data_IF_548930195131
#
_entry.id   IF_548930195131
#
_cell.length_a   1.000
_cell.length_b   1.000
_cell.length_c   1.000
_cell.angle_alpha   90.00
_cell.angle_beta   90.00
_cell.angle_gamma   90.00
#
_symmetry.space_group_name_H-M   'P 1'
#
loop_
_entity.id
_entity.type
_entity.pdbx_description
1 polymer ?
#
# COMPACT_ATOMS: atom_id res chain seq x y z
N UNK A 1 12.80 12.89 -36.21
CA UNK A 1 12.87 11.97 -35.45
C UNK A 1 12.58 12.34 -33.97
N UNK A 2 11.77 12.02 -33.63
CA UNK A 2 11.54 12.66 -32.07
C UNK A 2 12.20 11.63 -30.85
N UNK A 3 12.93 12.26 -29.74
CA UNK A 3 13.49 12.07 -28.84
C UNK A 3 13.21 10.78 -28.16
N UNK A 4 14.15 9.82 -27.86
CA UNK A 4 14.13 9.31 -27.19
C UNK A 4 13.44 9.18 -25.79
N UNK A 5 12.16 9.13 -25.63
CA UNK A 5 11.50 9.46 -24.62
C UNK A 5 12.45 8.08 -23.37
N UNK A 6 13.32 8.16 -22.73
CA UNK A 6 13.69 7.32 -21.46
C UNK A 6 11.67 6.53 -20.57
N UNK A 7 11.84 6.03 -21.41
CA UNK A 7 10.28 4.89 -20.83
C UNK A 7 11.25 4.61 -19.40
N UNK A 8 10.90 4.72 -18.94
CA UNK A 8 11.19 4.61 -17.02
C UNK A 8 10.60 2.79 -17.04
N UNK A 9 11.52 2.20 -17.20
CA UNK A 9 11.12 0.31 -17.33
C UNK A 9 10.45 0.15 -15.96
N UNK A 10 9.19 -0.25 -16.15
CA UNK A 10 8.43 -0.04 -15.33
C UNK A 10 8.50 -1.67 -15.16
N UNK A 11 8.78 -1.38 -13.40
CA UNK A 11 9.16 -2.29 -12.03
C UNK A 11 7.79 -3.37 -12.35
N UNK A 12 8.07 -4.48 -11.71
CA UNK A 12 6.89 -5.72 -11.57
C UNK A 12 6.22 -4.86 -10.70
N UNK A 13 6.43 -4.47 -9.66
CA UNK A 13 5.38 -4.00 -8.68
C UNK A 13 4.96 -3.03 -8.73
N UNK A 14 5.10 -2.32 -9.79
CA UNK A 14 4.16 -1.17 -10.36
C UNK A 14 2.73 -1.73 -10.81
N UNK A 15 3.09 -2.88 -11.56
CA UNK A 15 2.22 -3.61 -12.46
C UNK A 15 1.17 -3.97 -10.71
N UNK A 16 1.84 -4.64 -9.80
CA UNK A 16 0.79 -5.12 -8.71
C UNK A 16 0.12 -4.58 -8.06
N UNK A 17 -0.38 -2.91 -8.17
CA UNK A 17 -1.00 -1.92 -7.75
C UNK A 17 -2.27 -2.30 -8.29
N UNK A 18 -2.56 -2.33 -9.77
CA UNK A 18 -3.26 -2.46 -10.96
C UNK A 18 -4.39 -3.70 -10.26
N UNK A 19 -3.26 -4.79 -10.00
CA UNK A 19 -3.65 -6.12 -9.92
C UNK A 19 -4.36 -6.61 -8.89
N UNK A 20 -4.25 -6.20 -7.74
CA UNK A 20 -4.72 -6.07 -6.42
C UNK A 20 -6.24 -5.58 -6.20
N UNK A 21 -6.20 -4.30 -6.78
CA UNK A 21 -7.53 -3.77 -7.18
C UNK A 21 -8.40 -3.99 -7.30
N UNK A 22 -8.04 -4.84 -8.87
CA UNK A 22 -9.15 -5.76 -9.55
C UNK A 22 -9.71 -4.68 -10.95
N UNK A 23 -9.62 -3.42 -10.51
CA UNK A 23 -10.63 -2.44 -11.71
C UNK A 23 -10.26 -2.44 -12.72
N UNK A 24 -9.05 -2.61 -12.95
CA UNK A 24 -8.57 -2.18 -14.43
C UNK A 24 -8.46 -3.60 -15.40
N UNK A 25 -8.98 -3.65 -16.63
CA UNK A 25 -8.67 -4.25 -17.72
C UNK A 25 -7.32 -4.16 -18.39
N UNK A 26 -6.74 -4.79 -18.51
CA UNK A 26 -5.11 -5.21 -19.50
C UNK A 26 -5.27 -3.28 -20.62
N UNK A 27 -6.25 -3.24 -21.11
CA UNK A 27 -6.27 -2.66 -22.28
C UNK A 27 -6.13 -0.87 -21.62
N UNK A 28 -6.95 -0.92 -20.08
CA UNK A 28 -6.43 0.51 -19.46
C UNK A 28 -5.24 0.49 -18.63
N UNK A 29 -4.84 -0.72 -18.25
CA UNK A 29 -4.09 -0.41 -18.10
C UNK A 29 -2.17 -0.32 -18.41
N UNK A 30 -2.61 -0.65 -20.06
CA UNK A 30 -1.83 -0.24 -20.86
C UNK A 30 -1.45 0.89 -20.93
N UNK A 31 -2.57 1.67 -21.12
CA UNK A 31 -2.74 2.70 -21.69
C UNK A 31 -2.56 3.85 -20.87
N UNK A 32 -2.22 3.57 -19.19
CA UNK A 32 -2.10 4.08 -18.15
C UNK A 32 -0.37 4.53 -17.99
N UNK A 33 0.00 3.09 -17.79
CA UNK A 33 1.26 3.09 -18.21
C UNK A 33 2.09 3.26 -18.85
N UNK A 34 1.89 4.07 -20.57
CA UNK A 34 2.29 3.69 -21.23
C UNK A 34 3.32 2.76 -21.88
N UNK A 35 2.37 2.04 -21.98
CA UNK A 35 3.07 -0.19 -22.21
C UNK A 35 2.29 -1.03 -22.80
N UNK A 36 3.03 -1.46 -23.46
CA UNK A 36 2.02 -2.75 -24.19
C UNK A 36 1.06 -3.44 -24.01
N UNK A 37 -0.42 -3.84 -24.57
CA UNK A 37 -1.33 -4.51 -23.72
C UNK A 37 -0.59 -6.17 -23.74
N UNK A 38 -0.07 -6.63 -24.40
CA UNK A 38 0.69 -7.87 -24.34
C UNK A 38 1.76 -7.80 -23.44
N UNK A 39 2.75 -7.15 -22.43
CA UNK A 39 3.41 -6.54 -21.24
C UNK A 39 2.60 -6.67 -19.92
N UNK A 40 1.37 -6.02 -20.06
CA UNK A 40 0.73 -5.98 -18.71
C UNK A 40 0.01 -7.25 -18.63
N UNK A 41 -0.62 -8.27 -19.95
CA UNK A 41 -1.08 -9.60 -19.75
C UNK A 41 0.34 -11.11 -19.62
N UNK A 42 1.46 -10.35 -20.09
CA UNK A 42 2.31 -11.38 -19.21
C UNK A 42 2.61 -11.21 -17.37
N UNK A 43 2.66 -9.85 -17.33
CA UNK A 43 2.83 -9.13 -15.88
C UNK A 43 1.58 -9.77 -14.97
N UNK A 44 0.87 -10.12 -15.37
CA UNK A 44 -0.85 -10.55 -15.08
C UNK A 44 -0.81 -11.92 -14.52
N UNK A 45 -0.41 -12.65 -15.86
CA UNK A 45 0.40 -14.08 -15.70
C UNK A 45 1.13 -14.73 -14.34
N UNK A 46 2.23 -13.70 -14.16
CA UNK A 46 3.24 -13.66 -13.48
C UNK A 46 2.08 -13.52 -12.03
N UNK A 47 1.75 -12.38 -11.78
CA UNK A 47 0.98 -12.19 -10.82
C UNK A 47 0.05 -13.26 -10.23
N UNK A 48 -0.47 -13.70 -11.71
CA UNK A 48 -1.26 -14.88 -10.56
C UNK A 48 -0.86 -16.35 -9.99
N UNK A 49 0.25 -16.54 -10.86
CA UNK A 49 1.22 -17.32 -10.37
C UNK A 49 1.86 -17.46 -9.18
N UNK A 50 1.97 -16.33 -8.39
CA UNK A 50 3.12 -15.61 -7.42
C UNK A 50 1.96 -14.95 -6.44
N UNK A 51 0.65 -14.77 -6.62
CA UNK A 51 -0.38 -14.07 -5.48
C UNK A 51 -0.44 -14.86 -4.42
N UNK A 52 -0.43 -16.74 -4.62
CA UNK A 52 -0.51 -17.72 -3.67
C UNK A 52 0.68 -17.57 -2.36
N UNK A 53 1.37 -16.80 -3.13
CA UNK A 53 2.88 -17.09 -2.20
C UNK A 53 2.64 -15.55 -1.22
N UNK A 54 3.06 -16.04 0.60
CA UNK A 54 2.41 -14.93 1.23
C UNK A 54 3.32 -13.56 1.54
N UNK A 55 4.32 -13.45 0.67
CA UNK A 55 5.05 -12.23 0.22
C UNK A 55 4.47 -11.40 -0.33
N UNK A 56 4.01 -11.21 -1.25
CA UNK A 56 2.64 -10.12 -1.58
C UNK A 56 1.61 -10.10 -1.49
N UNK A 57 1.19 -11.31 -0.94
CA UNK A 57 -0.44 -10.86 -0.20
C UNK A 57 -0.49 -10.09 1.27
N UNK A 58 0.68 -10.28 1.76
CA UNK A 58 0.68 -9.02 2.93
C UNK A 58 0.21 -7.53 2.76
N UNK A 59 -0.34 -7.10 2.62
CA UNK A 59 -1.16 -6.08 2.58
C UNK A 59 -0.34 -5.56 3.66
N UNK A 60 1.06 -4.69 3.52
CA UNK A 60 1.44 -3.76 3.69
C UNK A 60 0.57 -2.17 4.05
N UNK A 61 -0.61 -2.76 4.56
CA UNK A 61 -1.15 -1.89 5.35
C UNK A 61 -1.12 -1.41 6.66
N UNK A 62 0.44 -1.47 6.93
CA UNK A 62 0.94 -1.64 8.26
C UNK A 62 1.24 -0.19 7.80
N UNK A 63 0.47 0.94 8.40
CA UNK A 63 0.80 2.26 8.47
C UNK A 63 1.79 2.57 9.75
N UNK A 64 2.80 3.07 9.44
CA UNK A 64 3.72 3.49 10.89
C UNK A 64 4.16 4.86 10.42
N UNK A 65 3.89 5.35 11.66
CA UNK A 65 3.84 6.43 12.45
C UNK A 65 4.24 7.04 13.39
N UNK A 66 5.46 7.94 13.65
CA UNK A 66 5.82 8.49 15.06
C UNK A 66 4.83 8.72 16.06
N UNK A 67 5.47 8.11 17.65
CA UNK A 67 4.79 8.75 18.59
C UNK A 67 4.53 9.86 18.74
N UNK A 68 6.07 11.09 18.70
CA UNK A 68 5.34 12.22 18.57
C UNK A 68 3.89 12.88 17.61
N UNK A 69 4.12 12.24 16.44
CA UNK A 69 3.10 12.16 15.82
C UNK A 69 1.71 11.80 15.92
N UNK A 70 1.80 10.66 16.67
CA UNK A 70 0.38 9.88 17.12
C UNK A 70 0.08 11.20 18.35
N UNK A 71 1.14 11.31 19.23
CA UNK A 71 0.31 12.37 20.72
C UNK A 71 0.01 13.54 19.94
N UNK A 72 0.59 14.40 18.99
CA UNK A 72 -0.12 14.95 18.36
C UNK A 72 -1.55 15.49 18.27
N UNK A 73 -1.49 14.56 17.05
CA UNK A 73 -2.93 14.07 16.66
C UNK A 73 -3.80 13.81 17.62
N UNK A 74 -3.94 13.11 18.63
CA UNK A 74 -4.49 12.70 20.12
C UNK A 74 -4.88 14.23 20.89
N UNK A 75 -3.78 14.84 21.21
CA UNK A 75 -3.53 16.08 21.26
C UNK A 75 -4.69 16.88 21.37
N UNK A 76 -4.46 17.13 19.72
CA UNK A 76 -5.64 18.51 18.88
C UNK A 76 -7.19 17.54 18.80
N UNK A 77 -7.15 16.10 18.85
CA UNK A 77 -8.46 15.22 18.03
C UNK A 77 -9.43 15.03 19.77
N UNK A 78 -8.73 15.91 21.14
CA UNK A 78 -9.65 15.55 22.09
C UNK A 78 -9.08 16.61 23.37
N UNK A 79 -10.13 17.14 24.08
CA UNK A 79 -9.99 18.04 24.81
C UNK A 79 -9.61 17.93 26.49
N UNK A 80 -9.29 16.84 26.42
CA UNK A 80 -8.92 16.71 27.98
C UNK A 80 -7.33 15.66 27.57
N UNK A 81 -6.15 15.50 28.68
CA UNK A 81 -5.17 14.64 28.62
C UNK A 81 -5.26 13.55 29.50
N UNK A 82 -6.41 13.24 30.53
CA UNK A 82 -7.16 11.58 30.89
C UNK A 82 -8.01 10.68 29.55
N UNK A 83 -8.49 11.54 28.29
CA UNK A 83 -8.58 10.63 27.17
C UNK A 83 -7.53 10.40 26.19
N UNK A 84 -6.58 10.81 26.03
CA UNK A 84 -5.50 10.92 25.67
C UNK A 84 -4.72 9.56 26.62
N UNK A 85 -4.48 9.53 27.47
CA UNK A 85 -3.66 8.55 28.10
C UNK A 85 -4.94 7.31 28.38
N UNK A 86 -6.53 7.21 28.14
CA UNK A 86 -7.47 6.13 27.75
C UNK A 86 -6.90 5.71 26.20
N UNK A 87 -6.67 6.54 25.19
CA UNK A 87 -6.75 6.00 23.90
C UNK A 87 -4.89 5.74 24.00
N UNK A 88 -4.41 5.88 23.96
CA UNK A 88 -2.98 5.55 24.45
C UNK A 88 -2.91 3.93 24.93
N UNK A 89 -3.10 3.87 25.95
CA UNK A 89 -3.75 2.95 26.24
C UNK A 89 -4.35 1.47 25.72
N UNK A 90 -5.63 1.71 24.83
CA UNK A 90 -6.34 1.47 24.03
C UNK A 90 -5.68 0.79 22.70
N UNK A 91 -4.89 1.96 21.99
CA UNK A 91 -3.78 1.44 21.43
C UNK A 91 -2.74 0.37 21.54
N UNK A 92 -1.80 0.96 22.50
CA UNK A 92 -1.10 -0.08 23.23
C UNK A 92 -2.08 -1.70 23.28
N UNK A 93 -3.18 -1.92 23.98
CA UNK A 93 -3.76 -2.91 24.20
C UNK A 93 -4.40 -3.69 22.63
N UNK A 94 -4.07 -3.05 21.84
CA UNK A 94 -4.81 -3.36 20.01
C UNK A 94 -4.04 -4.02 19.72
N UNK A 95 -2.25 -4.14 20.07
CA UNK A 95 -0.72 -4.68 19.76
C UNK A 95 -1.22 -6.14 19.61
N UNK A 96 -2.19 -6.60 20.59
CA UNK A 96 -2.35 -8.22 20.49
C UNK A 96 -3.17 -8.66 20.12
N UNK A 97 -3.91 -8.28 19.10
CA UNK A 97 -4.75 -8.53 18.13
C UNK A 97 -5.78 -7.45 16.89
N UNK A 98 -4.81 -7.73 16.39
CA UNK A 98 -6.02 -6.76 14.93
C UNK A 98 -5.10 -5.23 14.67
N UNK A 99 -4.53 -4.57 15.27
CA UNK A 99 -3.53 -3.53 15.02
C UNK A 99 -2.12 -3.67 15.74
N UNK A 100 -1.34 -3.99 15.20
CA UNK A 100 0.25 -4.04 15.73
C UNK A 100 0.68 -2.63 15.15
N UNK A 101 1.02 -1.67 16.09
CA UNK A 101 2.03 -0.84 16.33
C UNK A 101 2.92 -1.05 16.58
N UNK A 102 4.21 -0.81 16.29
CA UNK A 102 5.43 -1.33 16.52
C UNK A 102 6.41 0.07 16.77
N UNK A 103 7.06 -0.08 18.30
CA UNK A 103 7.79 1.03 18.23
C UNK A 103 9.39 1.01 17.91
#
# INVERSE_FOLDING_TARGET
MLKNMSRFKKSFDDYIVYFKEGKLNDVSIAKEMGVSKANVSKMRHKWKGVKANSEYVRDNDKLTIHEVTLTNILLHATSSNAQIRYLKNQFGMLSNNRFKITF
#
